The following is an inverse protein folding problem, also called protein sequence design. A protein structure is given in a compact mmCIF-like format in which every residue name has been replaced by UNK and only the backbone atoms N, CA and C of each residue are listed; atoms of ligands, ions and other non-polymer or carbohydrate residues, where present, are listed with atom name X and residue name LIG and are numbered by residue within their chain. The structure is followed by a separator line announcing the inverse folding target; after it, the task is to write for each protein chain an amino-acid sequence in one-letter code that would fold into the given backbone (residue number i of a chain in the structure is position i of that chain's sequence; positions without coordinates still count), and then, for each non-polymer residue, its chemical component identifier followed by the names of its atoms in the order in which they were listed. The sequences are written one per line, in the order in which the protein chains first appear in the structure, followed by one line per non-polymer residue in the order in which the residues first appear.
data_IF_185865883701
#
_entry.id   IF_185865883701
#
_cell.length_a   1.000
_cell.length_b   1.000
_cell.length_c   1.000
_cell.angle_alpha   90.00
_cell.angle_beta   90.00
_cell.angle_gamma   90.00
#
_symmetry.space_group_name_H-M   'P 1'
#
loop_
_entity.id
_entity.type
_entity.pdbx_description
1 polymer ?
#
# COMPACT_ATOMS: atom_id res chain seq x y z
N UNK A 1 32.43 -8.58 2.85
CA UNK A 1 30.60 -8.08 2.86
C UNK A 1 29.82 -9.01 3.63
N UNK A 2 29.61 -8.64 5.15
CA UNK A 2 28.69 -9.76 5.71
C UNK A 2 27.35 -9.48 4.68
N UNK A 3 26.62 -10.43 4.36
CA UNK A 3 25.03 -10.93 3.81
C UNK A 3 24.33 -10.16 4.81
N UNK A 4 24.14 -9.03 4.43
CA UNK A 4 22.73 -7.84 5.41
C UNK A 4 22.25 -8.73 5.71
N UNK A 5 20.87 -8.27 6.95
CA UNK A 5 20.40 -9.13 7.45
C UNK A 5 18.88 -9.49 6.30
N UNK A 6 17.63 -10.17 6.80
CA UNK A 6 16.57 -10.05 5.71
C UNK A 6 16.09 -9.14 5.76
N UNK A 7 15.81 -8.00 4.40
CA UNK A 7 14.81 -7.17 4.82
C UNK A 7 13.28 -7.62 4.87
N UNK A 8 12.68 -6.94 6.17
CA UNK A 8 11.36 -7.02 6.59
C UNK A 8 10.32 -6.32 5.67
N UNK A 9 8.93 -6.95 5.80
CA UNK A 9 8.12 -6.39 4.90
C UNK A 9 7.71 -4.60 5.22
N UNK A 10 8.02 -4.32 6.48
CA UNK A 10 7.94 -3.14 7.08
C UNK A 10 9.08 -1.92 6.35
N UNK A 11 9.91 -2.61 5.81
CA UNK A 11 11.19 -1.90 4.90
C UNK A 11 10.81 -1.57 3.33
N UNK A 12 9.78 -2.42 3.05
CA UNK A 12 9.08 -2.34 1.61
C UNK A 12 8.30 -1.78 1.35
N UNK A 13 8.36 -0.67 0.29
CA UNK A 13 7.34 0.01 -0.51
C UNK A 13 6.97 -0.17 -1.71
N UNK A 14 5.31 -0.51 -1.39
CA UNK A 14 4.90 -1.19 -2.82
C UNK A 14 4.05 0.14 -3.76
N UNK A 15 4.45 0.02 -4.63
CA UNK A 15 3.76 1.04 -5.08
C UNK A 15 2.30 -0.36 -6.47
N UNK A 16 1.55 0.04 -5.95
CA UNK A 16 -0.07 -1.25 -6.99
C UNK A 16 -0.73 0.07 -7.45
N UNK A 17 -1.73 -0.50 -8.31
CA UNK A 17 -2.71 0.37 -9.02
C UNK A 17 -3.73 -0.79 -8.82
N UNK A 18 -3.87 -1.93 -8.30
CA UNK A 18 -5.09 -2.82 -8.34
C UNK A 18 -5.54 -3.44 -6.51
N UNK A 19 -6.64 -2.84 -6.34
CA UNK A 19 -7.39 -3.36 -5.48
C UNK A 19 -6.40 -3.99 -4.97
N UNK A 20 -6.41 -5.70 -5.14
CA UNK A 20 -6.04 -6.66 -4.89
C UNK A 20 -4.74 -6.90 -4.38
N UNK A 21 -3.67 -6.28 -5.18
CA UNK A 21 -2.31 -5.78 -4.80
C UNK A 21 -2.11 -4.93 -3.89
N UNK A 22 -3.12 -4.33 -3.19
CA UNK A 22 -2.58 -3.04 -2.38
C UNK A 22 -3.69 -3.80 -0.92
N UNK A 23 -4.23 -4.97 -1.15
CA UNK A 23 -5.06 -5.98 0.00
C UNK A 23 -3.59 -6.91 0.72
N UNK A 24 -2.55 -7.53 -0.82
CA UNK A 24 -1.75 -8.40 -0.51
C UNK A 24 -0.45 -7.68 0.16
N UNK A 25 -0.03 -6.46 -0.47
CA UNK A 25 0.86 -5.52 0.22
C UNK A 25 0.31 -4.95 1.85
N UNK A 26 -0.60 -4.91 1.89
CA UNK A 26 -1.17 -4.77 3.30
C UNK A 26 -0.95 -5.52 4.39
N UNK A 27 -1.51 -6.71 3.91
CA UNK A 27 -1.34 -8.01 4.91
C UNK A 27 0.10 -8.50 4.54
N UNK A 28 1.00 -8.54 3.87
CA UNK A 28 2.30 -8.82 4.37
C UNK A 28 3.05 -7.81 5.57
N UNK A 29 2.35 -7.14 5.60
CA UNK A 29 2.82 -5.65 6.71
C UNK A 29 3.79 -4.72 6.04
N UNK A 30 3.76 -5.03 4.46
CA UNK A 30 4.41 -3.42 3.21
C UNK A 30 3.41 -2.27 3.72
N UNK A 31 4.43 -1.42 3.39
CA UNK A 31 3.93 0.14 3.32
C UNK A 31 3.27 0.32 1.69
N UNK A 32 1.86 0.71 1.83
CA UNK A 32 1.84 0.93 0.11
C UNK A 32 1.41 1.79 -0.68
N UNK A 33 1.24 2.56 -1.41
CA UNK A 33 0.69 3.76 -2.31
C UNK A 33 -0.15 3.09 -3.51
N UNK A 34 -1.10 3.08 -3.35
CA UNK A 34 -2.33 3.04 -4.54
C UNK A 34 -2.64 3.90 -5.21
N UNK A 35 -2.03 3.62 -6.50
CA UNK A 35 -1.70 4.87 -7.63
C UNK A 35 -2.65 4.57 -8.52
N UNK A 36 -4.26 4.30 -8.81
CA UNK A 36 -5.26 3.64 -9.39
C UNK A 36 -5.57 4.37 -10.48
N UNK A 37 -5.46 3.86 -11.67
CA UNK A 37 -6.62 4.59 -12.96
C UNK A 37 -7.85 5.20 -12.19
N UNK A 38 -7.96 6.60 -13.06
CA UNK A 38 -9.12 7.22 -12.57
C UNK A 38 -10.62 6.13 -12.57
N UNK A 39 -10.60 5.87 -13.41
CA UNK A 39 -11.81 4.79 -13.61
C UNK A 39 -12.24 3.93 -11.80
N UNK A 40 -10.72 3.32 -11.63
CA UNK A 40 -10.62 2.08 -10.65
C UNK A 40 -11.26 3.24 -9.40
N UNK A 41 -10.67 4.68 -9.24
CA UNK A 41 -10.68 5.06 -8.09
C UNK A 41 -11.90 5.81 -7.90
N UNK A 42 -12.74 5.97 -8.91
CA UNK A 42 -14.00 6.48 -8.87
C UNK A 42 -15.18 5.35 -8.60
N UNK A 43 -14.86 3.79 -9.38
CA UNK A 43 -15.28 2.61 -8.81
C UNK A 43 -15.51 2.38 -6.96
N UNK A 44 -14.26 2.98 -6.80
CA UNK A 44 -14.07 2.45 -5.24
C UNK A 44 -14.38 3.54 -4.09
N UNK A 45 -14.74 4.50 -4.77
CA UNK A 45 -14.93 6.13 -3.72
C UNK A 45 -15.29 5.84 -2.32
N UNK A 46 -16.09 5.04 -2.68
CA UNK A 46 -17.20 4.91 -0.99
C UNK A 46 -16.19 3.80 0.21
N UNK A 47 -15.50 2.88 -0.96
CA UNK A 47 -14.79 1.94 -0.15
C UNK A 47 -12.71 2.35 0.11
N UNK A 48 -12.92 3.38 -0.27
CA UNK A 48 -11.34 3.32 -0.25
C UNK A 48 -10.79 3.82 1.13
N UNK A 49 -11.46 3.57 2.13
CA UNK A 49 -10.60 3.40 3.70
C UNK A 49 -10.09 1.84 3.87
N UNK A 50 -11.36 1.42 3.03
CA UNK A 50 -11.09 -0.05 3.67
C UNK A 50 -10.26 -0.79 2.58
N UNK A 51 -10.05 -0.45 1.84
CA UNK A 51 -9.02 -0.83 0.74
C UNK A 51 -7.63 -0.31 1.03
N UNK A 52 -7.35 0.98 1.39
CA UNK A 52 -6.48 0.82 2.06
C UNK A 52 -6.08 0.06 3.51
N UNK A 53 -6.99 -0.37 4.18
CA UNK A 53 -6.94 -0.86 5.72
C UNK A 53 -6.26 -2.63 5.41
N UNK A 54 -6.52 -2.87 3.68
CA UNK A 54 -6.56 -4.51 3.19
C UNK A 54 -7.96 -5.05 3.85
N UNK A 55 -9.00 -4.31 3.91
CA UNK A 55 -10.10 -5.10 4.57
C UNK A 55 -11.13 -5.31 3.33
N UNK A 56 -10.72 -5.69 2.28
CA UNK A 56 -11.95 -5.21 0.81
C UNK A 56 -12.80 -6.75 1.30
N UNK A 57 -12.30 -7.53 1.70
CA UNK A 57 -12.49 -9.21 1.49
C UNK A 57 -12.57 -9.43 0.22
N UNK A 58 -12.06 -9.25 -0.43
CA UNK A 58 -11.73 -10.02 -2.34
C UNK A 58 -11.37 -10.98 -1.92
N UNK A 59 -10.07 -11.32 -1.06
CA UNK A 59 -9.02 -12.01 -0.54
C UNK A 59 -9.67 -12.91 0.51
N UNK A 60 -10.01 -14.32 0.21
CA UNK A 60 -10.96 -15.35 1.45
C UNK A 60 -9.45 -15.76 1.63
N UNK A 61 -8.67 -14.84 3.04
CA UNK A 61 -7.37 -16.24 3.32
C UNK A 61 -8.05 -16.00 5.03
N UNK A 62 -7.47 -17.19 5.15
CA UNK A 62 -8.34 -18.10 6.29
C UNK A 62 -7.90 -16.83 7.85
N UNK A 63 -6.90 -16.27 7.57
CA UNK A 63 -5.97 -15.87 9.12
C UNK A 63 -6.63 -14.46 8.72
N UNK A 64 -7.76 -13.74 9.34
CA UNK A 64 -8.21 -12.60 9.52
C UNK A 64 -6.80 -11.66 10.89
N UNK A 65 -6.12 -12.09 11.00
CA UNK A 65 -5.52 -11.94 12.04
C UNK A 65 -4.29 -10.53 11.73
N UNK A 66 -3.78 -10.23 10.45
CA UNK A 66 -3.20 -9.42 9.78
C UNK A 66 -3.44 -8.36 8.83
N UNK A 67 -4.93 -7.84 9.38
CA UNK A 67 -5.01 -6.91 8.87
C UNK A 67 -5.24 -5.57 9.47
N UNK A 68 -5.16 -4.24 8.95
CA UNK A 68 -3.95 -3.32 8.84
C UNK A 68 -5.27 -2.25 9.67
N UNK A 69 -5.34 -1.47 10.04
CA UNK A 69 -6.94 -0.02 10.97
C UNK A 69 -6.80 0.81 9.42
N UNK A 70 -8.23 0.66 9.73
CA UNK A 70 -8.71 2.14 8.97
C UNK A 70 -7.97 3.56 9.92
N UNK A 71 -7.60 4.63 8.38
CA UNK A 71 -6.73 6.00 8.69
C UNK A 71 -5.16 5.26 9.58
N UNK A 72 -4.69 4.09 9.59
CA UNK A 72 -3.09 3.96 10.36
C UNK A 72 -1.82 4.49 9.68
N UNK A 73 -2.32 5.19 8.06
CA UNK A 73 -1.48 5.97 7.70
C UNK A 73 -0.21 5.07 6.74
N UNK A 74 -0.49 3.72 6.98
CA UNK A 74 0.43 2.56 6.32
C UNK A 74 0.46 2.37 4.94
N UNK A 75 -0.95 3.33 4.67
CA UNK A 75 -1.16 2.86 3.18
C UNK A 75 -1.96 4.62 2.45
N UNK A 76 -1.55 4.71 1.50
CA UNK A 76 -1.93 6.03 1.08
C UNK A 76 -2.47 5.80 -0.23
N UNK A 77 -3.35 6.84 -1.06
CA UNK A 77 -3.72 6.71 -2.24
C UNK A 77 -3.51 8.51 -2.97
N UNK A 78 -2.52 7.94 -4.09
CA UNK A 78 -2.31 9.28 -5.02
C UNK A 78 -2.94 9.41 -6.29
N UNK A 79 -3.38 10.24 -6.80
CA UNK A 79 -3.91 10.31 -8.10
C UNK A 79 -2.73 9.61 -9.53
N UNK A 80 -1.43 10.32 -9.37
CA UNK A 80 -0.17 10.07 -9.93
C UNK A 80 1.16 9.61 -9.09
N UNK A 81 2.20 9.19 -9.75
CA UNK A 81 3.27 9.06 -9.07
C UNK A 81 3.78 10.19 -9.01
N UNK A 82 3.66 11.41 -9.86
CA UNK A 82 3.76 12.87 -10.06
C UNK A 82 3.53 12.97 -8.35
N UNK A 83 2.63 12.92 -7.52
CA UNK A 83 2.38 13.36 -6.00
C UNK A 83 2.81 12.76 -5.53
N UNK A 84 3.89 11.71 -5.82
CA UNK A 84 4.30 11.66 -4.71
C UNK A 84 5.56 12.33 -3.88
N UNK A 85 5.74 11.93 -2.34
CA UNK A 85 6.20 12.92 -1.31
C UNK A 85 7.67 12.08 -1.18
N UNK A 86 8.61 12.21 -1.93
CA UNK A 86 10.06 11.34 -2.03
C UNK A 86 10.24 11.58 -0.28
N UNK A 87 10.49 12.83 0.02
CA UNK A 87 10.71 12.88 1.64
C UNK A 87 10.39 12.40 2.24
N UNK A 88 9.14 12.02 2.70
CA UNK A 88 8.29 11.36 3.74
C UNK A 88 8.94 9.85 3.07
N UNK A 89 9.40 9.19 2.20
CA UNK A 89 10.02 7.78 1.77
C UNK A 89 11.15 7.53 2.22
N UNK A 90 12.01 8.74 2.34
CA UNK A 90 13.94 9.25 2.17
C UNK A 90 14.14 9.02 0.76
N UNK A 91 13.23 9.57 -0.22
CA UNK A 91 13.99 9.15 -1.53
C UNK A 91 14.62 10.25 -1.79
N UNK A 92 16.05 10.06 -1.90
CA UNK A 92 16.87 11.37 -2.31
C UNK A 92 16.85 11.26 -4.41
N UNK A 93 16.15 12.20 -4.55
CA UNK A 93 16.30 12.33 -6.12
C UNK A 93 17.86 13.31 -6.47
N UNK A 94 18.89 12.61 -6.92
CA UNK A 94 20.15 13.09 -7.72
C UNK A 94 19.61 14.09 -9.16
N UNK A 95 19.94 15.59 -8.62
CA UNK A 95 19.74 16.36 -9.89
C UNK A 95 20.67 16.37 -10.78
#
# INVERSE_FOLDING_TARGET
MTRGDPISPSECLVFEDSVAGVEAGRRAGMRVVWVPHPDVAAEYQASQKDILAGKTGMIEIGDNWQVGEVDDGWAESISSLEDLNYEKYGIDVQS
#
